data_IF_016547949423
#
_entry.id   IF_016547949423
#
_cell.length_a   1.000
_cell.length_b   1.000
_cell.length_c   1.000
_cell.angle_alpha   90.00
_cell.angle_beta   90.00
_cell.angle_gamma   90.00
#
_symmetry.space_group_name_H-M   'P 1'
#
loop_
_entity.id
_entity.type
_entity.pdbx_description
1 polymer ?
#
# COMPACT_ATOMS: atom_id res chain seq x y z
N UNK A 1 0.57 -17.95 -16.15
CA UNK A 1 0.95 -17.90 -15.00
C UNK A 1 -0.42 -18.19 -13.73
N UNK A 2 0.68 -19.06 -12.95
CA UNK A 2 -0.28 -19.43 -11.52
C UNK A 2 -0.31 -18.44 -10.72
N UNK A 3 -1.21 -17.02 -10.30
CA UNK A 3 -1.01 -16.31 -9.34
C UNK A 3 -1.69 -16.60 -8.09
N UNK A 4 -0.68 -16.91 -7.48
CA UNK A 4 -0.70 -17.12 -5.55
C UNK A 4 -0.49 -15.87 -5.01
N UNK A 5 -1.52 -15.37 -4.06
CA UNK A 5 -1.82 -14.48 -3.33
C UNK A 5 -1.64 -14.72 -1.94
N UNK A 6 -0.41 -14.12 -0.93
CA UNK A 6 -0.52 -14.85 0.81
C UNK A 6 -0.78 -13.41 1.46
N UNK A 7 -1.20 -13.33 2.16
CA UNK A 7 -0.92 -12.49 3.26
C UNK A 7 0.59 -12.35 3.98
N UNK A 8 1.40 -11.11 3.95
CA UNK A 8 2.04 -10.53 4.87
C UNK A 8 2.43 -11.61 6.19
N UNK A 9 3.18 -12.11 6.45
CA UNK A 9 3.36 -12.64 7.60
C UNK A 9 5.47 -12.41 7.86
N UNK A 10 5.63 -12.58 9.34
CA UNK A 10 6.85 -12.76 9.53
C UNK A 10 7.95 -13.23 8.68
N UNK A 11 7.33 -15.06 8.54
CA UNK A 11 8.14 -15.45 7.58
C UNK A 11 8.13 -15.48 6.01
N UNK A 12 7.80 -14.24 5.78
CA UNK A 12 7.82 -14.18 4.23
C UNK A 12 7.76 -12.42 3.68
N UNK A 13 8.93 -11.77 4.77
CA UNK A 13 9.93 -10.90 5.21
C UNK A 13 10.87 -10.86 4.00
N UNK A 14 11.42 -12.19 3.62
CA UNK A 14 12.71 -12.02 2.87
C UNK A 14 11.90 -11.53 1.76
N UNK A 15 10.75 -12.50 1.35
CA UNK A 15 9.91 -12.62 -0.45
C UNK A 15 10.09 -10.88 -0.45
N UNK A 16 9.18 -9.95 0.39
CA UNK A 16 8.68 -8.72 0.82
C UNK A 16 10.05 -8.24 0.29
N UNK A 17 11.04 -8.33 0.96
CA UNK A 17 12.34 -7.27 1.00
C UNK A 17 13.16 -7.51 -0.31
N UNK A 18 12.92 -9.29 -0.88
CA UNK A 18 13.77 -9.02 -2.28
C UNK A 18 12.65 -8.58 -3.58
N UNK A 19 11.22 -8.44 -3.17
CA UNK A 19 10.67 -7.62 -4.66
C UNK A 19 10.78 -5.97 -4.16
N UNK A 20 11.15 -5.47 -2.97
CA UNK A 20 11.27 -3.86 -2.95
C UNK A 20 12.83 -4.09 -3.12
N UNK A 21 13.68 -4.54 -3.09
CA UNK A 21 14.62 -4.12 -3.16
C UNK A 21 15.59 -4.05 -4.95
N UNK A 22 14.81 -5.36 -5.76
CA UNK A 22 15.30 -5.67 -6.82
C UNK A 22 14.01 -5.78 -8.27
N UNK A 23 12.57 -5.63 -7.76
CA UNK A 23 11.57 -5.80 -8.62
C UNK A 23 10.80 -4.65 -8.45
N UNK A 24 9.93 -3.94 -7.29
CA UNK A 24 9.10 -3.36 -7.12
C UNK A 24 9.65 -1.53 -8.38
N UNK A 25 10.66 -1.63 -8.46
CA UNK A 25 11.28 -0.11 -9.36
C UNK A 25 11.73 -0.59 -10.34
N UNK A 26 12.19 -1.84 -10.90
CA UNK A 26 13.40 -1.89 -11.62
C UNK A 26 13.35 -1.06 -13.05
N UNK A 27 11.85 -0.28 -13.10
CA UNK A 27 11.54 0.41 -14.23
C UNK A 27 12.26 2.20 -13.96
N UNK A 28 13.03 2.37 -12.85
CA UNK A 28 13.73 3.59 -12.44
C UNK A 28 12.42 4.71 -11.97
N UNK A 29 11.29 3.81 -11.23
CA UNK A 29 10.14 4.49 -10.66
C UNK A 29 10.67 6.22 -9.69
N UNK A 30 10.07 7.01 -9.56
CA UNK A 30 10.28 8.19 -8.75
C UNK A 30 9.96 8.00 -7.74
N UNK A 31 8.88 6.63 -6.82
CA UNK A 31 9.07 6.33 -6.09
C UNK A 31 9.96 5.60 -4.99
N UNK A 32 10.84 5.43 -5.96
CA UNK A 32 12.52 4.50 -5.03
C UNK A 32 13.07 5.51 -4.03
N UNK A 33 13.48 5.00 -2.80
CA UNK A 33 13.39 3.55 -2.59
C UNK A 33 12.31 3.52 -1.52
N UNK A 34 11.15 3.85 -1.86
CA UNK A 34 10.13 3.50 -1.01
C UNK A 34 9.49 1.59 -0.85
N UNK A 35 9.56 1.47 0.95
CA UNK A 35 9.22 0.25 1.51
C UNK A 35 7.78 -0.15 1.89
N UNK A 36 7.15 0.97 1.36
CA UNK A 36 5.57 0.85 2.05
C UNK A 36 5.00 0.86 3.34
N UNK A 37 6.34 1.21 4.18
CA UNK A 37 6.09 1.32 5.60
C UNK A 37 5.45 3.14 6.31
N UNK A 38 5.67 4.32 5.60
CA UNK A 38 6.05 5.27 5.70
C UNK A 38 4.26 5.62 5.94
N UNK A 39 3.25 5.36 5.63
CA UNK A 39 2.09 5.23 5.89
C UNK A 39 1.55 4.68 7.36
N UNK A 40 1.96 4.40 8.10
CA UNK A 40 1.89 4.29 9.59
C UNK A 40 3.12 4.72 10.35
N UNK A 41 3.59 5.69 10.21
CA UNK A 41 4.25 6.63 10.92
C UNK A 41 4.10 8.10 10.72
N UNK A 42 3.92 8.63 12.05
CA UNK A 42 4.20 9.77 12.03
C UNK A 42 5.17 10.57 11.26
N UNK A 43 4.75 11.93 11.62
CA UNK A 43 5.80 12.63 10.50
C UNK A 43 7.32 12.73 11.43
N UNK A 44 7.38 12.84 12.62
CA UNK A 44 7.99 12.98 13.67
C UNK A 44 9.04 11.39 13.60
N UNK A 45 8.72 10.33 13.38
CA UNK A 45 8.84 9.00 12.78
C UNK A 45 9.43 8.98 12.11
N UNK A 46 9.07 9.46 10.64
CA UNK A 46 9.42 9.73 9.27
C UNK A 46 11.16 10.28 9.43
N UNK A 47 10.79 11.77 10.05
CA UNK A 47 12.04 12.66 10.02
C UNK A 47 13.30 11.86 10.63
N UNK A 48 12.91 11.20 12.27
CA UNK A 48 13.83 10.58 12.94
C UNK A 48 14.61 9.32 12.49
N UNK A 49 13.50 8.86 12.08
CA UNK A 49 14.02 7.29 11.45
C UNK A 49 14.18 6.86 10.05
N UNK A 50 14.03 7.86 9.25
CA UNK A 50 13.97 7.58 7.65
C UNK A 50 15.10 8.81 7.13
N UNK A 51 14.75 10.05 7.69
CA UNK A 51 15.28 11.27 6.87
C UNK A 51 16.79 12.16 7.60
N UNK A 52 16.86 11.66 8.86
CA UNK A 52 18.04 12.14 9.43
C UNK A 52 18.90 11.31 9.33
N UNK A 53 19.06 10.25 8.36
CA UNK A 53 19.95 9.44 8.36
C UNK A 53 20.85 10.50 7.71
N UNK A 54 22.34 11.04 8.07
CA UNK A 54 23.12 11.13 6.79
C UNK A 54 23.89 9.87 5.51
N UNK A 55 23.53 10.88 4.45
CA UNK A 55 24.39 9.53 3.67
C UNK A 55 23.44 9.59 2.02
N UNK A 56 22.51 10.31 1.65
CA UNK A 56 22.02 10.32 0.60
C UNK A 56 21.15 9.33 0.76
N UNK A 57 20.82 8.91 -0.72
CA UNK A 57 19.41 8.26 -1.28
C UNK A 57 19.57 6.28 -0.75
N UNK A 58 20.83 5.97 -0.62
CA UNK A 58 21.30 4.52 -0.41
C UNK A 58 21.20 4.45 0.77
N UNK A 59 21.45 5.55 1.81
CA UNK A 59 21.30 5.53 3.46
C UNK A 59 19.83 5.80 3.92
N UNK A 60 18.82 6.14 3.15
CA UNK A 60 17.37 6.62 3.55
C UNK A 60 16.97 5.32 2.95
N UNK A 61 17.10 4.18 1.80
CA UNK A 61 16.87 3.60 1.08
C UNK A 61 17.00 2.25 2.40
N UNK A 62 18.20 2.31 3.24
CA UNK A 62 18.39 1.16 3.68
C UNK A 62 17.63 1.15 5.37
N UNK A 63 17.70 2.42 5.52
CA UNK A 63 16.32 3.43 6.75
C UNK A 63 15.41 2.92 6.51
N UNK A 64 14.80 2.76 5.34
CA UNK A 64 13.56 2.51 4.91
C UNK A 64 13.07 0.54 4.97
N UNK A 65 14.14 0.30 4.61
CA UNK A 65 14.33 -1.28 4.74
C UNK A 65 14.14 -2.14 5.62
N UNK A 66 14.82 -1.29 7.17
CA UNK A 66 14.78 -2.08 8.39
C UNK A 66 14.07 -1.53 9.02
N UNK A 67 13.09 -0.63 8.67
CA UNK A 67 11.94 0.09 8.84
C UNK A 67 10.55 -0.66 8.98
N UNK A 68 10.90 -1.26 7.43
CA UNK A 68 9.97 -2.21 7.12
C UNK A 68 10.23 -3.67 7.40
N UNK A 69 11.66 -3.96 7.93
CA UNK A 69 11.40 -5.27 8.29
C UNK A 69 10.68 -5.73 9.64
N UNK A 70 11.19 -4.36 10.45
CA UNK A 70 10.51 -4.39 12.07
C UNK A 70 9.53 -4.25 12.33
N UNK A 71 8.76 -3.57 11.39
CA UNK A 71 7.04 -3.32 11.40
C UNK A 71 6.80 -4.67 10.51
N UNK A 72 7.09 -5.24 9.53
CA UNK A 72 6.54 -6.69 9.52
C UNK A 72 7.10 -7.91 10.33
N UNK A 73 7.65 -7.90 11.00
CA UNK A 73 7.98 -8.58 12.49
C UNK A 73 7.47 -8.29 13.78
N UNK A 74 7.09 -6.92 14.09
CA UNK A 74 5.88 -6.63 14.86
C UNK A 74 4.11 -6.89 14.65
N UNK A 75 4.80 -7.27 13.24
CA UNK A 75 3.15 -7.19 12.43
C UNK A 75 2.36 -5.66 12.41
N UNK A 76 2.68 -4.74 12.65
CA UNK A 76 1.83 -3.37 12.03
C UNK A 76 2.38 -3.05 10.84
N UNK A 77 3.16 -3.65 9.72
CA UNK A 77 3.13 -3.58 7.97
C UNK A 77 2.36 -4.77 7.60
N UNK A 78 0.70 -4.81 7.26
CA UNK A 78 0.32 -5.78 6.57
C UNK A 78 -0.43 -5.42 5.29
N UNK A 79 -0.46 -6.66 4.76
CA UNK A 79 -0.90 -6.47 2.97
C UNK A 79 -0.80 -7.93 2.58
N UNK A 80 -0.75 -7.75 1.29
CA UNK A 80 -0.36 -9.02 0.48
C UNK A 80 0.19 -8.88 -0.56
N UNK A 81 1.24 -10.57 -0.23
CA UNK A 81 2.20 -10.36 -1.45
C UNK A 81 1.31 -11.55 -3.03
N UNK A 82 1.61 -11.41 -4.32
CA UNK A 82 1.65 -11.65 -5.32
C UNK A 82 2.74 -12.50 -5.68
N UNK A 83 2.66 -13.93 -6.22
CA UNK A 83 3.40 -14.63 -6.46
C UNK A 83 3.03 -15.46 -7.65
N UNK A 84 4.47 -15.75 -9.02
CA UNK A 84 4.19 -15.80 -10.00
C UNK A 84 5.19 -16.73 -10.18
N UNK A 85 5.18 -18.19 -10.08
CA UNK A 85 6.10 -19.02 -9.73
C UNK A 85 7.23 -18.92 -8.41
N UNK A 86 6.48 -18.83 -7.42
CA UNK A 86 7.35 -18.65 -6.15
C UNK A 86 7.98 -17.33 -5.79
N UNK A 87 8.03 -16.37 -7.11
CA UNK A 87 8.58 -15.02 -6.96
C UNK A 87 7.95 -14.34 -6.55
N UNK A 88 7.98 -13.35 -5.87
CA UNK A 88 6.89 -12.36 -5.17
C UNK A 88 7.26 -11.14 -6.78
N UNK A 89 5.94 -10.83 -7.38
CA UNK A 89 6.02 -9.82 -8.26
C UNK A 89 4.52 -8.56 -8.06
N UNK A 90 4.51 -8.69 -7.02
CA UNK A 90 3.35 -7.71 -6.59
C UNK A 90 3.06 -7.26 -4.95
N UNK A 91 2.66 -5.98 -4.72
CA UNK A 91 2.21 -5.73 -3.05
C UNK A 91 1.00 -5.27 -3.13
N UNK A 92 0.19 -5.62 -1.88
CA UNK A 92 -1.01 -4.16 -2.14
C UNK A 92 -0.82 -4.35 0.15
N UNK A 93 -0.64 -2.76 0.41
CA UNK A 93 -0.44 -2.60 1.58
C UNK A 93 -1.78 -2.53 1.76
N UNK A 94 -2.55 -3.44 3.06
CA UNK A 94 -4.21 -3.36 3.30
C UNK A 94 -3.94 -3.66 5.02
N UNK A 95 -4.50 -2.68 5.69
CA UNK A 95 -4.39 -2.86 7.49
C UNK A 95 -5.49 -2.24 8.06
N UNK A 96 -6.02 -2.34 9.03
CA UNK A 96 -7.09 -1.94 9.96
C UNK A 96 -7.05 -0.15 9.77
N UNK A 97 -7.87 0.48 9.45
CA UNK A 97 -7.79 1.66 8.97
C UNK A 97 -7.34 2.93 10.52
N UNK A 98 -7.73 2.61 10.93
CA UNK A 98 -6.85 2.92 12.78
C UNK A 98 -5.31 2.82 12.77
N UNK A 99 -4.62 1.50 11.69
CA UNK A 99 -2.69 1.76 12.13
C UNK A 99 -2.44 2.33 10.96
N UNK A 100 -3.38 3.37 10.22
CA UNK A 100 -2.76 4.25 9.14
C UNK A 100 -2.74 5.88 9.80
N UNK A 101 -1.61 6.54 9.56
CA UNK A 101 -1.20 7.59 10.38
C UNK A 101 -2.07 8.71 8.84
N UNK A 102 -1.77 8.04 7.52
CA UNK A 102 -2.35 9.18 6.63
C UNK A 102 -2.82 8.33 5.77
N UNK A 103 -3.10 8.60 4.31
CA UNK A 103 -3.75 7.91 3.30
C UNK A 103 -3.89 8.86 2.09
N UNK A 104 -3.62 8.35 0.90
CA UNK A 104 -3.54 9.26 -0.45
C UNK A 104 -1.71 9.09 -0.39
N UNK A 105 -1.66 10.43 -1.45
CA UNK A 105 -0.55 10.50 -2.38
C UNK A 105 0.27 11.36 -1.04
N UNK A 106 1.75 11.02 -0.95
CA UNK A 106 2.50 12.29 -0.16
C UNK A 106 3.48 11.89 -0.48
N UNK A 107 4.41 12.90 -0.63
CA UNK A 107 6.41 12.95 -0.91
C UNK A 107 6.73 12.90 0.68
N UNK A 108 7.99 11.68 0.33
CA UNK A 108 8.31 11.46 1.97
C UNK A 108 9.43 12.44 2.14
N UNK A 109 9.98 13.34 1.37
CA UNK A 109 10.63 14.44 1.47
C UNK A 109 9.48 16.00 2.47
N UNK A 110 8.54 15.96 1.70
CA UNK A 110 7.27 16.66 2.02
C UNK A 110 6.14 16.09 2.69
N UNK A 111 6.57 15.36 4.09
CA UNK A 111 5.42 14.71 4.81
C UNK A 111 4.43 15.87 5.21
N UNK A 112 3.32 15.81 4.69
CA UNK A 112 2.44 16.60 5.54
C UNK A 112 2.01 16.01 7.05
N UNK A 113 1.43 17.41 7.63
CA UNK A 113 1.52 17.13 9.16
C UNK A 113 0.50 15.63 9.52
N UNK A 114 0.25 15.14 10.48
CA UNK A 114 -0.21 14.47 11.00
C UNK A 114 -1.72 14.28 10.89
N UNK A 115 -2.65 14.14 9.98
CA UNK A 115 -4.05 14.32 10.01
C UNK A 115 -4.59 13.03 10.26
N UNK A 116 -5.83 13.26 11.61
CA UNK A 116 -6.76 11.84 11.10
C UNK A 116 -7.37 11.23 10.27
N UNK A 117 -6.81 9.99 10.04
CA UNK A 117 -7.77 9.07 9.27
C UNK A 117 -8.94 9.14 9.03
N UNK A 118 -9.74 9.56 7.70
CA UNK A 118 -10.93 9.88 7.67
C UNK A 118 -12.21 8.36 8.46
N UNK A 119 -12.66 9.30 9.31
CA UNK A 119 -13.85 8.66 10.40
C UNK A 119 -15.13 8.39 9.58
N UNK A 120 -15.10 7.41 8.62
CA UNK A 120 -16.69 7.61 7.07
C UNK A 120 -17.53 7.03 8.05
N UNK A 121 -17.76 6.43 9.33
CA UNK A 121 -18.67 6.19 9.89
C UNK A 121 -18.19 4.99 10.87
N UNK A 122 -19.06 4.65 11.93
CA UNK A 122 -18.72 3.79 12.87
C UNK A 122 -18.39 2.31 12.17
N UNK A 123 -18.04 1.35 12.99
CA UNK A 123 -17.36 -0.51 11.98
C UNK A 123 -15.97 -0.32 11.72
N UNK A 124 -15.61 -1.61 11.72
CA UNK A 124 -14.62 -2.10 11.56
C UNK A 124 -14.10 -2.14 9.85
N UNK A 125 -13.02 -1.00 9.80
CA UNK A 125 -12.59 -1.22 8.01
C UNK A 125 -11.53 -1.37 7.79
N UNK A 126 -11.47 -2.02 6.54
CA UNK A 126 -9.88 -2.55 6.12
C UNK A 126 -9.42 -1.21 4.96
N UNK A 127 -8.84 -1.00 5.44
CA UNK A 127 -8.12 0.50 4.18
C UNK A 127 -6.89 -0.44 3.19
N UNK A 128 -6.99 0.04 1.87
CA UNK A 128 -5.98 -0.31 0.59
C UNK A 128 -5.32 1.05 0.57
N UNK A 129 -3.79 1.00 0.74
CA UNK A 129 -3.71 2.35 0.58
C UNK A 129 -2.18 2.25 -0.79
N UNK A 130 -1.85 1.28 -0.75
CA UNK A 130 -0.58 0.72 -2.12
C UNK A 130 -1.11 -0.48 -2.60
N UNK A 131 -0.68 -0.21 -4.16
CA UNK A 131 -0.13 -0.86 -5.15
C UNK A 131 1.05 -0.72 -5.31
N UNK A 132 1.78 -1.86 -5.34
CA UNK A 132 2.74 -2.13 -6.17
C UNK A 132 3.00 -3.50 -6.89
N UNK A 133 3.06 -3.06 -8.44
CA UNK A 133 3.89 -4.09 -9.20
C UNK A 133 4.76 -3.93 -10.09
N UNK A 134 5.12 -5.56 -10.08
CA UNK A 134 6.47 -5.02 -10.84
C UNK A 134 6.27 -4.78 -12.37
N UNK A 135 7.21 -4.10 -12.94
CA UNK A 135 6.72 -3.59 -14.25
C UNK A 135 6.51 -4.61 -15.01
N UNK A 136 7.49 -5.47 -15.23
CA UNK A 136 7.18 -6.81 -16.20
C UNK A 136 6.29 -7.91 -16.54
N UNK A 137 5.19 -7.25 -14.90
CA UNK A 137 3.83 -8.24 -14.85
C UNK A 137 2.60 -7.20 -14.42
N UNK A 138 2.98 -5.72 -14.87
CA UNK A 138 1.84 -5.38 -14.95
C UNK A 138 1.12 -5.10 -15.91
N UNK A 139 -0.06 -5.08 -16.08
CA UNK A 139 -1.43 -5.12 -17.02
C UNK A 139 -2.40 -6.55 -17.16
N UNK A 140 -1.74 -7.11 -16.48
CA UNK A 140 -1.63 -8.80 -15.90
C UNK A 140 -2.98 -8.99 -15.36
N UNK A 141 -3.74 -8.02 -14.67
CA UNK A 141 -5.10 -8.04 -13.44
C UNK A 141 -4.41 -8.72 -12.35
N UNK A 142 -3.04 -8.46 -11.76
CA UNK A 142 -2.63 -8.57 -10.43
C UNK A 142 -3.41 -7.68 -8.99
N UNK A 143 -3.13 -6.25 -9.52
CA UNK A 143 -3.80 -5.38 -9.11
C UNK A 143 -5.46 -5.58 -8.71
N UNK A 144 -6.22 -6.36 -9.51
CA UNK A 144 -7.13 -6.66 -9.40
C UNK A 144 -7.70 -7.60 -8.87
N UNK A 145 -6.38 -8.74 -8.86
CA UNK A 145 -6.65 -9.96 -7.92
C UNK A 145 -6.41 -9.90 -6.14
N UNK A 146 -5.27 -9.04 -6.17
CA UNK A 146 -5.00 -8.60 -5.10
C UNK A 146 -6.03 -8.22 -4.05
N UNK A 147 -7.07 -6.65 -4.90
CA UNK A 147 -7.77 -6.13 -4.74
C UNK A 147 -9.30 -7.26 -4.25
N UNK A 148 -8.97 -8.03 -5.26
CA UNK A 148 -10.70 -9.15 -4.32
C UNK A 148 -9.69 -10.04 -3.77
N UNK A 149 -8.97 -10.20 -3.54
CA UNK A 149 -8.23 -11.29 -1.85
C UNK A 149 -8.20 -10.53 -0.95
N UNK A 150 -8.45 -8.87 -1.15
CA UNK A 150 -8.39 -8.34 0.39
C UNK A 150 -9.52 -8.16 0.97
N UNK A 151 -10.69 -8.06 -0.24
CA UNK A 151 -12.16 -7.85 -0.09
C UNK A 151 -12.54 -9.29 0.81
N UNK A 152 -12.06 -10.62 -0.10
CA UNK A 152 -12.97 -11.82 0.19
C UNK A 152 -11.97 -11.98 1.98
N UNK A 153 -11.07 -11.90 1.94
CA UNK A 153 -10.42 -11.79 3.62
C UNK A 153 -11.49 -11.17 4.47
N UNK A 154 -11.22 -9.80 3.99
CA UNK A 154 -11.64 -8.73 5.11
C UNK A 154 -13.44 -9.26 5.26
N UNK A 155 -13.70 -9.89 4.51
CA UNK A 155 -15.14 -10.48 4.42
C UNK A 155 -15.15 -11.53 6.07
N UNK A 156 -14.56 -11.98 5.61
CA UNK A 156 -14.15 -13.90 6.27
C UNK A 156 -13.25 -13.02 7.91
N UNK A 157 -12.69 -12.20 7.94
CA UNK A 157 -12.31 -11.61 9.42
C UNK A 157 -13.21 -10.41 10.04
N UNK A 158 -14.64 -10.81 9.35
CA UNK A 158 -15.06 -9.88 10.17
C UNK A 158 -15.64 -8.37 9.90
N UNK A 159 -14.56 -7.39 9.20
CA UNK A 159 -14.93 -6.24 8.60
C UNK A 159 -15.81 -5.61 8.00
N UNK A 160 -16.97 -4.37 8.20
CA UNK A 160 -18.23 -3.83 7.50
C UNK A 160 -17.73 -3.50 6.41
N UNK A 161 -16.85 -2.94 6.13
CA UNK A 161 -16.00 -2.32 4.64
C UNK A 161 -15.01 -2.46 4.70
N UNK A 162 -14.38 -2.45 3.40
CA UNK A 162 -13.19 -2.37 2.60
C UNK A 162 -12.96 -0.55 2.09
N UNK A 163 -12.64 0.05 2.67
CA UNK A 163 -11.90 1.24 2.07
C UNK A 163 -10.76 1.54 0.99
N UNK A 164 -10.57 2.50 0.07
CA UNK A 164 -8.76 2.98 -0.77
C UNK A 164 -9.54 4.05 -1.29
N UNK A 165 -8.30 4.79 -1.45
CA UNK A 165 -8.01 6.46 -1.45
C UNK A 165 -6.98 6.55 -2.69
N UNK A 166 -8.27 6.19 -4.13
CA UNK A 166 -7.45 6.51 -5.67
C UNK A 166 -7.14 7.91 -5.31
N UNK A 167 -6.58 8.78 -6.59
CA UNK A 167 -6.10 9.92 -7.17
C UNK A 167 -7.27 10.25 -8.06
N UNK A 168 -7.31 11.59 -8.23
CA UNK A 168 -8.10 11.98 -9.43
C UNK A 168 -6.94 12.40 -10.40
N UNK A 169 -6.41 11.79 -11.53
CA UNK A 169 -5.63 12.70 -12.36
C UNK A 169 -6.35 12.76 -13.47
N UNK A 170 -6.20 13.98 -14.63
CA UNK A 170 -6.42 13.99 -15.31
C UNK A 170 -5.91 13.25 -17.04
N UNK A 171 -4.25 12.79 -16.78
CA UNK A 171 -3.86 11.54 -17.22
C UNK A 171 -3.47 10.68 -16.62
N UNK A 172 -3.98 9.36 -17.12
CA UNK A 172 -2.93 8.29 -15.71
C UNK A 172 -1.45 8.17 -16.05
N UNK A 173 -0.99 8.74 -14.84
CA UNK A 173 0.38 7.81 -14.30
C UNK A 173 0.58 6.59 -14.65
N UNK A 174 1.54 6.27 -15.43
CA UNK A 174 2.17 4.79 -15.42
C UNK A 174 2.06 4.05 -13.66
N UNK A 175 2.92 5.13 -12.85
CA UNK A 175 2.55 4.83 -11.35
C UNK A 175 2.38 5.19 -10.33
N UNK A 176 0.24 4.91 -10.89
CA UNK A 176 -0.07 5.26 -9.66
C UNK A 176 -0.26 4.27 -9.19
N UNK A 177 0.28 4.15 -7.55
CA UNK A 177 0.45 3.15 -6.58
C UNK A 177 -0.77 2.99 -5.83
N UNK A 178 -1.75 4.14 -5.88
CA UNK A 178 -3.15 4.56 -5.06
C UNK A 178 -4.60 3.31 -5.75
N UNK A 179 -4.12 3.06 -7.21
CA UNK A 179 -4.88 2.45 -8.27
C UNK A 179 -5.77 3.04 -8.83
N UNK A 180 -6.19 3.04 -10.12
CA UNK A 180 -6.78 3.69 -10.75
C UNK A 180 -8.62 3.57 -10.09
N UNK A 181 -9.49 4.58 -10.35
CA UNK A 181 -10.77 4.69 -9.58
C UNK A 181 -11.36 3.83 -10.30
N UNK A 182 -11.17 3.44 -11.91
CA UNK A 182 -11.97 2.28 -12.79
C UNK A 182 -11.51 0.75 -11.89
N UNK A 183 -10.30 0.73 -11.21
CA UNK A 183 -10.17 -0.73 -10.85
C UNK A 183 -11.22 -0.75 -9.80
N UNK A 184 -11.16 0.00 -8.27
CA UNK A 184 -12.17 0.20 -7.17
C UNK A 184 -13.59 0.26 -8.28
N UNK A 185 -14.09 0.84 -9.02
CA UNK A 185 -15.57 0.85 -9.47
C UNK A 185 -15.97 -0.58 -10.18
N UNK A 186 -15.05 -1.40 -10.53
CA UNK A 186 -15.37 -2.71 -11.59
C UNK A 186 -15.40 -3.48 -10.31
N UNK A 187 -14.66 -3.39 -9.17
CA UNK A 187 -15.02 -4.39 -7.70
C UNK A 187 -16.22 -4.04 -7.10
N UNK A 188 -16.79 -2.76 -7.17
CA UNK A 188 -18.25 -2.88 -6.67
C UNK A 188 -18.29 -1.50 -5.31
N UNK A 189 -16.80 -0.84 -5.30
CA UNK A 189 -16.88 0.41 -4.42
C UNK A 189 -17.28 1.27 -5.21
N UNK A 190 -18.03 2.40 -3.96
CA UNK A 190 -18.70 3.47 -4.29
C UNK A 190 -17.56 4.57 -3.78
N UNK A 191 -17.52 5.94 -3.97
CA UNK A 191 -17.62 6.65 -3.90
C UNK A 191 -18.43 7.38 -2.17
N UNK A 192 -17.33 7.74 -1.47
CA UNK A 192 -18.09 7.79 0.18
C UNK A 192 -17.68 9.45 0.22
N UNK A 193 -16.61 10.09 -0.11
CA UNK A 193 -15.94 11.57 -0.15
C UNK A 193 -14.90 11.46 -0.80
N UNK A 194 -14.18 12.71 -0.25
CA UNK A 194 -13.34 13.47 -1.84
C UNK A 194 -12.57 14.64 -0.91
N UNK A 195 -11.15 14.42 -0.92
CA UNK A 195 -10.20 15.15 0.24
C UNK A 195 -9.20 15.63 -1.47
N UNK A 196 -9.70 16.97 -1.54
CA UNK A 196 -8.52 17.14 -2.83
C UNK A 196 -8.64 16.73 -4.08
N UNK A 197 -8.01 16.14 -4.52
CA UNK A 197 -7.87 14.95 -5.81
C UNK A 197 -8.11 13.58 -5.19
N UNK A 198 -7.79 13.60 -4.08
CA UNK A 198 -7.58 12.04 -3.09
C UNK A 198 -9.59 11.83 -3.43
N UNK A 199 -9.89 10.88 -3.94
CA UNK A 199 -11.31 10.22 -3.72
C UNK A 199 -11.22 9.20 -2.23
N UNK A 200 -11.67 9.36 -1.47
CA UNK A 200 -12.73 7.87 -0.83
C UNK A 200 -13.37 7.34 -1.02
N UNK A 201 -12.95 5.74 -1.29
CA UNK A 201 -13.61 4.41 -1.96
C UNK A 201 -13.50 3.64 -0.81
N UNK A 202 -15.42 3.17 -1.44
CA UNK A 202 -15.72 2.24 0.20
C UNK A 202 -16.83 0.91 -0.65
N UNK A 203 -16.16 0.09 -0.51
CA UNK A 203 -17.07 -1.34 -0.25
C UNK A 203 -17.79 -1.82 0.76
N UNK A 204 -19.04 -2.19 1.02
CA UNK A 204 -19.80 -2.09 1.94
C UNK A 204 -19.44 -3.95 2.22
N UNK A 205 -19.19 -4.60 3.08
CA UNK A 205 -19.38 -6.41 3.33
C UNK A 205 -20.32 -7.26 3.58
N UNK A 206 -21.04 -6.12 4.34
CA UNK A 206 -22.45 -7.01 5.49
C UNK A 206 -23.85 -5.94 4.37
#
# INVERSE_FOLDING_TARGET
>A
MELVIKRLTPELAAEYLDFFDHRAFSDGSPYYPCYCCAFQMTKGQIQKEILDCDGGTETVRLAMRDCARRMIDEGRLQGYLAFDDGLAVGWCNANDRVNYVRTGEFDLYEVPEDEPVFDGGGGRVKSIVCFEIAPEWRGRGIASALLRRVCDDAGRDGYDAVEAYPVLRERREPLDFTGPVGLYEKAGFVRVDRRGDTLVMQKKLK
#
